data_IF_530438701065
#
_entry.id   IF_530438701065
#
_cell.length_a   1.000
_cell.length_b   1.000
_cell.length_c   1.000
_cell.angle_alpha   90.00
_cell.angle_beta   90.00
_cell.angle_gamma   90.00
#
_symmetry.space_group_name_H-M   'P 1'
#
loop_
_entity.id
_entity.type
_entity.pdbx_description
1 polymer ?
#
# COMPACT_ATOMS: atom_id res chain seq x y z
N UNK A 1 -9.34 -14.39 11.84
CA UNK A 1 -9.72 -13.22 12.63
C UNK A 1 -9.01 -12.97 13.85
N UNK A 2 -8.73 -12.07 14.42
CA UNK A 2 -8.06 -11.81 16.04
C UNK A 2 -9.27 -11.88 17.14
N UNK A 3 -9.71 -13.10 17.45
CA UNK A 3 -10.47 -13.06 18.70
C UNK A 3 -10.59 -11.86 19.82
N UNK A 4 -9.10 -11.43 19.77
CA UNK A 4 -9.20 -10.13 21.12
C UNK A 4 -9.75 -8.37 20.48
N UNK A 5 -10.25 -8.84 18.85
CA UNK A 5 -10.99 -7.57 18.77
C UNK A 5 -11.89 -7.73 18.00
N UNK A 6 -13.51 -6.95 18.09
CA UNK A 6 -14.46 -7.30 17.43
C UNK A 6 -14.89 -5.57 16.55
N UNK A 7 -14.40 -5.83 15.63
CA UNK A 7 -14.51 -4.57 13.90
C UNK A 7 -15.79 -4.42 14.03
N UNK A 8 -16.15 -3.36 14.83
CA UNK A 8 -18.11 -3.07 14.48
C UNK A 8 -18.61 -2.02 13.50
N UNK A 9 -17.33 -1.30 12.60
CA UNK A 9 -17.30 -0.64 11.34
C UNK A 9 -16.31 -0.17 10.81
N UNK A 10 -16.32 -0.20 9.35
CA UNK A 10 -15.51 0.71 8.47
C UNK A 10 -16.04 1.99 8.46
N UNK A 11 -15.43 3.28 8.32
CA UNK A 11 -15.47 4.26 7.74
C UNK A 11 -14.33 4.73 6.47
N UNK A 12 -14.76 5.09 5.58
CA UNK A 12 -13.92 5.42 4.17
C UNK A 12 -14.13 6.84 3.54
N UNK A 13 -12.87 7.87 3.17
CA UNK A 13 -13.26 8.43 2.49
C UNK A 13 -12.45 8.69 1.04
N UNK A 14 -11.41 8.13 0.80
CA UNK A 14 -10.31 7.59 0.14
C UNK A 14 -11.07 6.95 -1.19
N UNK A 15 -12.38 5.81 -1.17
CA UNK A 15 -12.93 5.73 -1.90
C UNK A 15 -14.52 5.99 -2.21
N UNK A 16 -14.46 6.40 -3.89
CA UNK A 16 -15.54 6.97 -3.94
C UNK A 16 -16.99 5.82 -3.79
N UNK A 17 -18.36 6.19 -3.11
CA UNK A 17 -19.37 5.54 -3.05
C UNK A 17 -19.29 4.54 -2.90
N UNK A 18 -18.30 3.83 -1.73
CA UNK A 18 -18.13 2.92 -0.41
C UNK A 18 -19.43 3.03 0.33
N UNK A 19 -19.30 4.40 1.00
CA UNK A 19 -20.28 4.34 1.80
C UNK A 19 -22.23 3.61 1.70
N UNK A 20 -22.07 3.36 3.10
CA UNK A 20 -23.80 2.60 2.61
C UNK A 20 -23.54 1.20 2.10
N UNK A 21 -22.24 0.50 2.05
CA UNK A 21 -21.80 -1.03 1.57
C UNK A 21 -21.83 -1.71 2.78
N UNK A 22 -21.45 -2.80 2.99
CA UNK A 22 -21.29 -3.93 3.60
C UNK A 22 -20.50 -4.49 2.51
N UNK A 23 -18.77 -4.81 4.14
CA UNK A 23 -17.54 -5.53 3.73
C UNK A 23 -18.48 -7.08 3.49
N UNK A 24 -18.11 -7.94 2.33
CA UNK A 24 -18.70 -9.22 2.72
C UNK A 24 -18.26 -10.06 3.55
N UNK A 25 -19.26 -10.84 3.65
CA UNK A 25 -19.25 -11.75 5.32
C UNK A 25 -18.10 -12.96 4.48
N UNK A 26 -18.21 -13.31 3.36
CA UNK A 26 -17.46 -14.42 2.67
C UNK A 26 -15.77 -14.04 2.75
N UNK A 27 -15.56 -12.53 3.02
CA UNK A 27 -14.21 -12.14 3.18
C UNK A 27 -13.76 -11.43 5.25
N UNK A 28 -14.97 -11.08 5.71
CA UNK A 28 -14.91 -10.73 6.57
C UNK A 28 -14.28 -11.89 7.87
N UNK A 29 -14.84 -13.19 7.45
CA UNK A 29 -14.26 -14.08 7.99
C UNK A 29 -15.67 -14.58 8.79
N UNK A 30 -15.47 -15.82 9.76
CA UNK A 30 -16.43 -16.64 10.61
C UNK A 30 -16.92 -15.77 12.22
N UNK A 31 -16.47 -14.89 12.46
CA UNK A 31 -16.44 -13.79 13.15
C UNK A 31 -17.76 -12.74 12.91
N UNK A 32 -17.72 -12.40 11.81
CA UNK A 32 -18.77 -11.24 11.02
C UNK A 32 -19.68 -12.25 9.52
N UNK A 33 -20.80 -13.11 10.55
CA UNK A 33 -21.40 -13.76 9.31
C UNK A 33 -22.47 -12.61 8.81
N UNK A 34 -22.71 -11.68 8.95
CA UNK A 34 -23.37 -10.52 8.64
C UNK A 34 -22.83 -9.59 7.77
N UNK A 35 -21.07 -9.75 7.94
CA UNK A 35 -19.89 -8.52 7.23
C UNK A 35 -19.93 -7.55 8.15
N UNK A 36 -19.59 -7.00 7.71
CA UNK A 36 -18.88 -5.27 8.30
C UNK A 36 -19.21 -4.07 7.74
N UNK A 37 -20.66 -3.21 8.44
CA UNK A 37 -20.94 -2.16 7.82
C UNK A 37 -19.96 -1.08 7.54
N UNK A 38 -20.34 0.10 6.36
CA UNK A 38 -19.01 0.42 5.61
C UNK A 38 -20.03 2.01 5.84
N UNK A 39 -19.62 2.98 6.98
CA UNK A 39 -20.33 4.88 7.05
C UNK A 39 -19.24 5.65 6.58
N UNK A 40 -20.28 6.51 6.01
CA UNK A 40 -18.69 7.96 5.85
C UNK A 40 -18.19 8.32 6.89
N UNK A 41 -17.10 8.98 6.65
CA UNK A 41 -16.25 9.24 7.62
C UNK A 41 -16.88 10.41 8.31
N UNK A 42 -17.59 11.17 7.53
CA UNK A 42 -18.29 12.54 8.91
C UNK A 42 -19.13 11.95 10.16
N UNK A 43 -19.52 10.28 10.27
CA UNK A 43 -20.43 9.59 10.88
C UNK A 43 -19.21 9.41 12.36
N UNK A 44 -17.63 9.67 12.04
CA UNK A 44 -17.23 8.86 12.90
C UNK A 44 -17.59 9.28 14.72
N UNK A 45 -17.57 10.62 14.96
CA UNK A 45 -17.98 10.55 16.28
C UNK A 45 -19.33 10.22 16.78
N UNK A 46 -20.38 10.28 15.79
CA UNK A 46 -21.89 9.94 16.03
C UNK A 46 -21.34 8.09 16.33
N UNK A 47 -20.42 7.13 15.30
CA UNK A 47 -20.42 5.28 15.80
C UNK A 47 -19.48 5.79 16.81
N UNK A 48 -18.42 5.87 17.17
CA UNK A 48 -18.00 6.32 17.98
C UNK A 48 -18.66 6.07 19.12
N UNK A 49 -19.67 6.98 19.75
CA UNK A 49 -20.67 7.14 21.16
C UNK A 49 -21.68 6.18 20.79
N UNK A 50 -22.37 5.85 19.41
CA UNK A 50 -23.98 4.94 19.60
C UNK A 50 -22.71 3.71 19.40
N UNK A 51 -21.80 3.08 19.05
CA UNK A 51 -21.43 1.63 18.68
C UNK A 51 -20.57 0.97 20.21
N UNK A 52 -20.43 2.31 20.68
CA UNK A 52 -19.41 2.32 22.20
C UNK A 52 -18.02 1.84 21.78
N UNK A 53 -17.45 2.46 20.77
CA UNK A 53 -16.29 1.72 19.64
C UNK A 53 -14.60 2.27 20.78
N UNK A 54 -14.01 1.29 21.65
CA UNK A 54 -13.13 1.63 21.88
C UNK A 54 -11.65 1.79 21.33
N UNK A 55 -11.67 1.53 20.29
CA UNK A 55 -10.69 2.03 20.03
C UNK A 55 -10.52 2.37 18.45
N UNK A 56 -10.05 3.55 17.38
CA UNK A 56 -10.30 3.37 15.67
C UNK A 56 -8.80 3.16 15.48
N UNK A 57 -8.72 2.32 14.56
CA UNK A 57 -7.34 2.16 13.75
C UNK A 57 -7.88 3.22 12.72
N UNK A 58 -6.44 3.53 12.54
CA UNK A 58 -6.08 4.66 11.19
C UNK A 58 -5.44 3.90 10.22
N UNK A 59 -5.74 4.16 9.27
CA UNK A 59 -5.64 2.51 8.12
C UNK A 59 -5.36 3.54 6.19
N UNK A 60 -5.46 5.12 6.49
CA UNK A 60 -5.25 5.89 5.58
C UNK A 60 -3.96 5.91 4.96
N UNK A 61 -3.50 6.28 3.61
CA UNK A 61 -2.40 6.72 3.49
C UNK A 61 -1.87 7.97 2.72
N UNK A 62 -0.85 8.06 2.33
CA UNK A 62 -0.60 9.79 1.32
C UNK A 62 -1.07 10.49 2.39
N UNK A 63 -1.34 10.70 3.43
CA UNK A 63 -1.98 12.02 3.67
C UNK A 63 -0.90 12.67 4.80
N UNK A 64 -1.29 14.11 5.61
CA UNK A 64 -0.39 14.39 5.90
C UNK A 64 -0.23 14.33 7.16
N UNK A 65 1.25 14.16 7.75
CA UNK A 65 1.26 14.03 9.52
C UNK A 65 0.53 14.89 10.49
N UNK A 66 -0.02 16.05 9.87
CA UNK A 66 -1.16 16.97 10.77
C UNK A 66 -2.58 16.27 10.20
N UNK A 67 -2.93 15.53 9.47
CA UNK A 67 -3.88 14.81 9.44
C UNK A 67 -4.40 13.90 10.54
N UNK A 68 -3.14 13.19 10.51
CA UNK A 68 -3.26 12.06 11.22
C UNK A 68 -3.50 12.65 12.34
N UNK A 69 -2.71 13.14 12.78
CA UNK A 69 -2.91 14.12 14.02
C UNK A 69 -4.04 14.71 14.56
N UNK A 70 -4.98 15.52 13.60
CA UNK A 70 -6.02 15.74 13.86
C UNK A 70 -7.46 14.95 13.67
N UNK A 71 -7.11 14.24 13.43
CA UNK A 71 -8.01 12.45 12.95
C UNK A 71 -7.92 12.01 14.43
N UNK A 72 -6.52 11.82 14.83
CA UNK A 72 -6.61 11.36 16.06
C UNK A 72 -6.98 12.28 17.71
N UNK A 73 -6.49 13.03 17.50
CA UNK A 73 -7.17 14.00 18.15
C UNK A 73 -9.20 14.24 18.24
N UNK A 74 -9.41 14.15 17.14
CA UNK A 74 -10.57 13.66 16.95
C UNK A 74 -11.42 12.59 17.87
N UNK A 75 -11.03 11.52 17.64
CA UNK A 75 -11.40 10.26 18.48
C UNK A 75 -10.83 10.31 19.47
N UNK A 76 -9.60 10.84 19.82
CA UNK A 76 -9.51 11.11 21.52
C UNK A 76 -10.36 12.00 21.95
N UNK A 77 -10.81 12.81 21.59
CA UNK A 77 -12.26 13.81 22.36
C UNK A 77 -13.93 13.39 22.22
N UNK A 78 -14.00 12.18 21.50
CA UNK A 78 -14.68 11.46 21.10
C UNK A 78 -14.80 10.45 22.14
N UNK A 79 -13.70 10.12 23.21
CA UNK A 79 -13.52 8.65 23.77
C UNK A 79 -13.27 7.35 23.41
N UNK A 80 -12.46 7.53 22.02
CA UNK A 80 -11.55 6.15 22.02
C UNK A 80 -10.34 6.62 22.17
N UNK A 81 -9.61 5.02 21.85
CA UNK A 81 -8.15 5.29 21.63
C UNK A 81 -7.57 5.52 19.99
N UNK A 82 -7.22 5.99 19.59
CA UNK A 82 -6.40 6.33 18.72
C UNK A 82 -5.07 5.27 18.33
N UNK A 83 -4.94 4.79 16.86
CA UNK A 83 -4.48 3.33 16.81
C UNK A 83 -3.43 3.61 15.16
N UNK A 84 -2.24 3.47 15.47
CA UNK A 84 -1.54 3.15 14.35
C UNK A 84 -0.95 2.19 13.89
N UNK A 85 -1.13 0.84 13.25
CA UNK A 85 -0.66 -0.31 12.96
C UNK A 85 0.74 -0.39 12.61
N UNK A 86 1.64 -0.87 13.09
CA UNK A 86 3.34 -1.24 12.81
C UNK A 86 3.21 -2.71 12.27
N UNK A 87 4.48 -2.52 11.16
CA UNK A 87 4.59 -3.97 9.78
C UNK A 87 4.56 -5.13 10.85
N UNK A 88 4.98 -5.53 11.79
CA UNK A 88 5.15 -6.28 12.82
C UNK A 88 3.49 -7.44 13.29
N UNK A 89 2.72 -6.55 12.64
CA UNK A 89 1.61 -6.90 13.22
C UNK A 89 0.57 -7.70 11.72
N UNK A 90 1.24 -6.62 10.83
CA UNK A 90 0.56 -6.97 9.49
C UNK A 90 1.30 -7.58 8.24
N UNK A 91 2.54 -7.65 8.30
CA UNK A 91 3.41 -8.46 7.46
C UNK A 91 3.37 -9.79 7.74
N UNK A 92 2.84 -10.34 5.97
CA UNK A 92 2.98 -11.76 5.90
C UNK A 92 4.41 -11.79 5.63
N UNK A 93 4.55 -13.33 5.95
CA UNK A 93 5.88 -14.02 5.80
C UNK A 93 5.64 -14.69 3.82
N UNK A 94 6.61 -14.66 3.42
CA UNK A 94 6.56 -15.26 2.03
C UNK A 94 7.58 -16.39 2.35
N UNK A 95 7.62 -17.65 1.38
CA UNK A 95 8.55 -18.67 1.02
C UNK A 95 9.66 -18.59 0.01
N UNK A 96 8.96 -16.92 -0.75
CA UNK A 96 9.96 -16.51 -2.09
C UNK A 96 10.57 -15.64 -1.48
N UNK A 97 11.62 -15.01 -1.77
CA UNK A 97 11.89 -13.26 -1.35
C UNK A 97 10.99 -12.51 -2.17
N UNK A 98 11.22 -11.55 -1.73
CA UNK A 98 10.01 -10.14 -2.11
C UNK A 98 11.05 -8.64 -2.12
N UNK A 99 10.68 -8.46 -3.06
CA UNK A 99 11.37 -6.72 -3.32
C UNK A 99 10.13 -5.88 -3.15
N UNK A 100 9.92 -5.47 -2.04
CA UNK A 100 9.07 -4.14 -1.51
C UNK A 100 9.66 -2.86 -2.60
N UNK A 101 8.49 -2.13 -3.64
CA UNK A 101 8.66 -0.73 -3.63
C UNK A 101 7.92 -0.03 -3.46
N UNK A 102 8.29 0.95 -2.74
CA UNK A 102 7.33 1.80 -1.99
C UNK A 102 7.97 3.31 -2.33
N UNK A 103 6.78 4.56 -1.87
CA UNK A 103 7.19 6.04 -2.15
C UNK A 103 7.16 6.85 -0.82
N UNK A 104 7.18 8.02 -0.41
CA UNK A 104 7.12 8.57 0.28
C UNK A 104 5.85 9.94 -0.15
N UNK A 105 5.94 9.79 -1.49
CA UNK A 105 4.60 10.25 -2.03
C UNK A 105 4.21 9.82 -3.41
N UNK A 106 2.61 9.79 -3.79
CA UNK A 106 2.03 9.81 -5.02
C UNK A 106 2.83 10.97 -6.24
N UNK A 107 3.43 9.81 -7.56
CA UNK A 107 3.82 10.99 -8.09
C UNK A 107 5.68 10.53 -7.91
N UNK A 108 5.97 9.99 -7.35
CA UNK A 108 7.60 10.02 -7.27
C UNK A 108 8.50 9.32 -7.75
N UNK A 109 7.75 8.50 -8.51
CA UNK A 109 7.80 7.52 -9.79
C UNK A 109 8.31 6.27 -9.62
N UNK A 110 7.45 5.71 -8.22
CA UNK A 110 7.48 4.38 -7.51
C UNK A 110 7.22 3.35 -8.90
N UNK A 111 6.20 3.24 -9.71
CA UNK A 111 5.84 2.72 -10.71
C UNK A 111 6.82 2.30 -11.62
N UNK A 112 7.67 3.38 -12.16
CA UNK A 112 9.09 3.33 -13.31
C UNK A 112 10.22 2.54 -12.57
N UNK A 113 9.96 2.88 -11.28
CA UNK A 113 11.29 2.09 -10.33
C UNK A 113 10.70 0.38 -10.28
N UNK A 114 9.47 0.43 -9.99
CA UNK A 114 9.36 -0.69 -9.72
C UNK A 114 9.59 -1.89 -11.02
N UNK A 115 8.87 -0.84 -12.12
CA UNK A 115 8.81 -1.72 -13.47
C UNK A 115 10.83 -1.80 -14.08
N UNK A 116 11.33 -1.29 -13.67
CA UNK A 116 12.73 -0.96 -13.94
C UNK A 116 13.77 -2.25 -12.90
N UNK A 117 13.10 -2.40 -11.78
CA UNK A 117 13.47 -3.65 -10.54
C UNK A 117 12.91 -5.01 -10.93
N UNK A 118 11.47 -4.67 -11.96
CA UNK A 118 11.35 -5.81 -12.55
C UNK A 118 12.10 -6.58 -13.70
N UNK A 119 12.65 -5.27 -14.54
CA UNK A 119 13.54 -5.85 -16.00
C UNK A 119 14.98 -6.33 -15.39
N UNK A 120 15.32 -6.14 -14.04
CA UNK A 120 16.49 -6.47 -13.33
C UNK A 120 16.53 -7.86 -13.36
N UNK A 121 15.74 -7.99 -12.59
CA UNK A 121 15.34 -9.37 -11.90
C UNK A 121 15.41 -10.71 -12.89
N UNK A 122 14.67 -10.11 -14.12
CA UNK A 122 14.19 -10.66 -15.26
C UNK A 122 15.26 -11.23 -16.05
N UNK A 123 16.21 -10.08 -16.10
CA UNK A 123 17.70 -9.98 -16.52
C UNK A 123 18.19 -11.26 -16.11
N UNK A 124 18.36 -11.17 -14.86
CA UNK A 124 18.83 -12.88 -14.29
C UNK A 124 18.26 -13.92 -14.90
N UNK A 125 17.33 -13.82 -15.51
CA UNK A 125 16.75 -15.12 -15.16
C UNK A 125 15.58 -15.04 -14.40
N UNK A 126 15.39 -14.57 -13.35
CA UNK A 126 13.92 -14.79 -12.14
C UNK A 126 12.79 -14.91 -13.03
N UNK A 127 11.77 -15.78 -12.48
CA UNK A 127 10.15 -15.04 -13.08
C UNK A 127 9.92 -14.28 -11.91
N UNK A 128 9.65 -12.90 -12.18
CA UNK A 128 8.98 -12.06 -11.73
C UNK A 128 7.38 -12.42 -11.07
N UNK A 129 6.81 -12.38 -10.26
CA UNK A 129 5.63 -11.83 -10.00
C UNK A 129 5.41 -10.47 -9.27
N UNK A 130 4.76 -9.66 -10.18
CA UNK A 130 4.13 -8.41 -9.25
C UNK A 130 3.09 -8.30 -8.09
N UNK A 131 2.71 -8.10 -7.13
CA UNK A 131 1.61 -8.10 -6.38
C UNK A 131 0.98 -6.24 -6.19
N UNK A 132 0.06 -6.39 -6.42
CA UNK A 132 -0.43 -4.88 -6.70
C UNK A 132 -1.91 -4.68 -5.69
N UNK A 133 -1.84 -3.27 -5.39
CA UNK A 133 -3.04 -2.80 -4.58
C UNK A 133 -3.95 -3.56 -5.55
N UNK A 134 -4.99 -3.59 -5.27
CA UNK A 134 -6.40 -3.45 -5.48
C UNK A 134 -7.59 -2.09 -5.90
N UNK A 135 -7.46 -1.81 -6.70
CA UNK A 135 -9.15 -0.77 -6.96
C UNK A 135 -10.48 -1.73 -6.24
N UNK A 136 -10.87 -1.23 -5.40
CA UNK A 136 -12.01 -2.07 -4.59
C UNK A 136 -13.07 -1.28 -5.45
N UNK A 137 -13.44 -1.31 -6.62
CA UNK A 137 -14.44 -0.60 -7.00
C UNK A 137 -15.55 -1.26 -7.50
N UNK A 138 -15.36 -2.65 -7.40
CA UNK A 138 -16.31 -3.52 -7.64
C UNK A 138 -17.18 -4.56 -7.08
N UNK A 139 -17.00 -5.54 -6.96
CA UNK A 139 -17.40 -7.01 -5.88
C UNK A 139 -16.30 -7.66 -5.38
N UNK A 140 -16.15 -7.14 -4.66
CA UNK A 140 -15.08 -7.60 -3.58
C UNK A 140 -14.39 -9.12 -3.16
N UNK A 141 -15.97 -9.36 -3.25
CA UNK A 141 -15.42 -11.70 -3.58
C UNK A 141 -14.99 -11.28 -4.70
N UNK A 142 -15.53 -11.37 -6.08
CA UNK A 142 -14.97 -11.39 -7.27
C UNK A 142 -13.22 -10.89 -7.40
N UNK A 143 -13.15 -9.88 -7.08
CA UNK A 143 -11.66 -9.51 -6.49
C UNK A 143 -11.25 -9.86 -5.31
N UNK A 144 -11.34 -11.12 -4.58
CA UNK A 144 -10.54 -11.44 -3.61
C UNK A 144 -9.20 -12.04 -4.50
N UNK A 145 -9.15 -12.94 -5.42
CA UNK A 145 -7.67 -12.96 -5.67
C UNK A 145 -8.07 -12.84 -7.64
N UNK A 146 -7.29 -11.80 -8.32
CA UNK A 146 -7.29 -11.87 -9.35
C UNK A 146 -5.88 -11.71 -10.13
N UNK A 147 -5.49 -12.66 -11.11
CA UNK A 147 -4.16 -12.61 -11.66
C UNK A 147 -4.22 -12.58 -13.29
N UNK A 148 -3.56 -11.75 -13.69
CA UNK A 148 -3.47 -11.13 -14.64
C UNK A 148 -2.16 -11.36 -16.01
N UNK A 149 -2.51 -12.12 -17.03
CA UNK A 149 -0.60 -12.33 -17.52
C UNK A 149 -0.74 -12.21 -19.10
N UNK A 150 -2.12 -12.01 -19.25
CA UNK A 150 -2.49 -11.52 -20.84
C UNK A 150 -3.63 -10.15 -21.30
N UNK A 151 -3.61 -9.41 -21.80
CA UNK A 151 -5.09 -8.91 -21.97
C UNK A 151 -6.41 -9.76 -21.45
N UNK A 152 -6.59 -10.35 -22.30
CA UNK A 152 -7.68 -11.39 -21.96
C UNK A 152 -8.06 -11.65 -20.64
N UNK A 153 -6.77 -11.53 -19.72
CA UNK A 153 -7.36 -11.78 -18.27
C UNK A 153 -7.52 -10.25 -17.67
N UNK A 154 -7.37 -8.84 -18.59
CA UNK A 154 -8.21 -8.14 -18.16
C UNK A 154 -9.45 -7.35 -18.36
N UNK A 155 -9.66 -7.86 -19.59
CA UNK A 155 -11.30 -8.09 -20.10
C UNK A 155 -12.36 -9.07 -19.10
N UNK A 156 -11.35 -10.57 -18.61
CA UNK A 156 -12.14 -11.19 -17.76
C UNK A 156 -12.79 -10.51 -16.59
N UNK A 157 -11.64 -10.22 -16.17
CA UNK A 157 -11.80 -9.63 -14.89
C UNK A 157 -12.65 -8.42 -14.98
N UNK A 158 -13.11 -7.32 -16.16
CA UNK A 158 -13.75 -6.68 -16.04
C UNK A 158 -12.75 -5.14 -15.43
N UNK A 159 -11.51 -5.44 -15.91
CA UNK A 159 -10.78 -4.17 -15.42
C UNK A 159 -11.47 -2.69 -15.97
N UNK A 160 -11.32 -1.75 -15.01
CA UNK A 160 -11.28 -0.32 -15.59
C UNK A 160 -10.59 0.26 -15.99
N UNK A 161 -10.18 1.38 -16.32
CA UNK A 161 -9.14 2.17 -17.34
C UNK A 161 -8.05 2.26 -16.38
N UNK A 162 -8.55 2.99 -14.82
CA UNK A 162 -7.15 2.78 -14.15
C UNK A 162 -6.87 1.61 -13.81
N UNK A 163 -7.31 0.53 -13.92
CA UNK A 163 -6.43 -0.82 -13.49
C UNK A 163 -5.95 -0.80 -14.64
N UNK A 164 -6.12 -1.15 -15.72
CA UNK A 164 -5.33 -1.49 -17.02
C UNK A 164 -4.17 0.03 -17.01
N UNK A 165 -4.35 1.23 -16.75
CA UNK A 165 -3.32 1.29 -16.38
C UNK A 165 -1.89 1.09 -15.58
N UNK A 166 -2.74 0.76 -15.01
CA UNK A 166 -1.56 -0.16 -13.93
C UNK A 166 -1.10 -1.44 -14.28
N UNK A 167 -1.87 -2.35 -14.94
CA UNK A 167 -1.76 -3.71 -15.22
C UNK A 167 -0.70 -4.07 -16.46
N UNK A 168 -1.34 -2.82 -17.67
CA UNK A 168 -0.63 -3.43 -18.83
C UNK A 168 0.28 -3.09 -19.14
N UNK A 169 1.20 -2.29 -18.45
CA UNK A 169 2.85 -2.07 -18.61
C UNK A 169 3.40 -3.15 -17.83
N UNK A 170 3.17 -3.89 -16.89
CA UNK A 170 3.84 -5.06 -16.51
C UNK A 170 3.63 -6.27 -17.72
N UNK A 171 2.11 -6.70 -18.09
CA UNK A 171 1.81 -7.36 -19.02
C UNK A 171 2.80 -7.57 -20.14
N UNK A 172 2.95 -6.08 -20.91
CA UNK A 172 3.88 -5.83 -22.15
C UNK A 172 5.08 -6.50 -21.72
N UNK A 173 5.51 -6.51 -20.58
CA UNK A 173 6.99 -7.08 -20.08
C UNK A 173 6.80 -8.27 -19.73
N UNK A 174 5.96 -8.85 -20.31
CA UNK A 174 5.71 -10.47 -19.81
C UNK A 174 5.87 -10.83 -18.06
N UNK A 175 5.31 -9.68 -17.26
CA UNK A 175 5.08 -10.18 -16.07
C UNK A 175 4.30 -10.45 -15.71
N UNK A 176 3.75 -11.07 -14.94
CA UNK A 176 2.37 -11.30 -14.17
C UNK A 176 2.24 -10.98 -13.31
N UNK A 177 1.05 -10.06 -12.74
CA UNK A 177 0.54 -9.36 -12.29
C UNK A 177 -0.56 -10.39 -11.48
N UNK A 178 -0.56 -9.93 -10.22
CA UNK A 178 -2.09 -10.32 -8.99
C UNK A 178 -2.30 -9.02 -8.63
N UNK A 179 -3.36 -9.20 -8.28
CA UNK A 179 -4.23 -8.02 -7.33
C UNK A 179 -5.18 -8.24 -6.75
N UNK A 180 -6.02 -8.01 -5.90
CA UNK A 180 -7.01 -7.87 -5.01
C UNK A 180 -7.23 -7.75 -3.75
N UNK A 181 -8.06 -8.22 -2.71
CA UNK A 181 -8.55 -8.00 -1.36
C UNK A 181 -8.13 -8.56 0.02
N UNK A 182 -7.78 -10.22 -0.87
CA UNK A 182 -7.37 -11.13 0.04
C UNK A 182 -5.68 -11.26 0.13
N UNK A 183 -5.09 -10.53 0.38
CA UNK A 183 -3.29 -10.69 0.15
C UNK A 183 -3.07 -12.09 0.83
N UNK A 184 -3.34 -12.88 1.87
CA UNK A 184 -2.85 -14.07 1.99
C UNK A 184 -3.02 -15.17 0.77
N UNK A 185 -4.42 -14.97 0.50
CA UNK A 185 -4.76 -15.83 -0.93
C UNK A 185 -3.61 -15.92 -2.39
N UNK A 186 -3.41 -14.41 -2.72
CA UNK A 186 -2.80 -14.06 -3.25
C UNK A 186 -1.38 -14.73 -3.47
N UNK A 187 -0.63 -13.92 -2.06
CA UNK A 187 0.33 -14.44 -2.01
C UNK A 187 0.61 -15.75 -1.82
N UNK A 188 0.19 -17.03 -1.43
CA UNK A 188 -0.29 -17.97 -1.48
C UNK A 188 -0.15 -18.86 -3.29
N UNK A 189 -1.04 -18.38 -3.77
CA UNK A 189 -0.91 -18.62 -5.60
C UNK A 189 0.28 -17.99 -5.81
N UNK A 190 1.01 -16.66 -5.68
CA UNK A 190 2.24 -16.17 -6.69
C UNK A 190 2.92 -17.11 -6.14
N UNK A 191 3.19 -17.04 -4.77
CA UNK A 191 5.07 -18.25 -4.87
C UNK A 191 4.92 -19.56 -5.18
N UNK A 192 3.58 -20.27 -6.34
CA UNK A 192 4.03 -21.00 -7.18
C UNK A 192 4.43 -20.64 -8.06
N UNK A 193 4.48 -19.83 -8.62
CA UNK A 193 4.95 -19.65 -10.09
C UNK A 193 5.86 -18.22 -10.03
N UNK A 194 6.63 -17.78 -8.63
CA UNK A 194 7.51 -16.78 -8.58
C UNK A 194 8.74 -17.73 -8.33
N UNK A 195 10.07 -16.93 -8.90
CA UNK A 195 10.87 -17.16 -8.23
C UNK A 195 11.67 -15.44 -7.29
N UNK A 196 10.71 -14.74 -7.65
CA UNK A 196 10.74 -13.36 -6.91
C UNK A 196 9.29 -12.68 -6.98
N UNK A 197 8.64 -12.19 -5.91
CA UNK A 197 7.82 -11.45 -5.94
C UNK A 197 8.14 -10.44 -5.20
N UNK A 198 7.90 -9.23 -6.18
CA UNK A 198 7.68 -7.59 -6.04
C UNK A 198 6.14 -7.42 -5.36
N UNK A 199 6.69 -6.43 -4.62
CA UNK A 199 5.41 -5.89 -3.94
C UNK A 199 5.06 -4.61 -4.59
N UNK A 200 4.50 -3.96 -5.61
CA UNK A 200 4.26 -2.72 -6.26
C UNK A 200 2.79 -1.86 -5.45
N UNK A 201 3.18 -1.70 -4.36
CA UNK A 201 1.92 -1.24 -3.45
C UNK A 201 1.27 0.34 -4.03
N UNK A 202 0.01 0.30 -3.83
CA UNK A 202 -0.73 1.74 -4.20
C UNK A 202 -0.35 3.07 -3.12
N UNK A 203 -0.96 3.59 -3.54
CA UNK A 203 -1.10 4.76 -2.66
C UNK A 203 0.31 5.45 -1.46
N UNK A 204 1.69 4.52 -2.25
CA UNK A 204 2.51 4.62 -0.28
C UNK A 204 1.91 3.80 0.68
N UNK A 205 1.33 2.75 0.44
CA UNK A 205 1.11 1.86 1.69
C UNK A 205 2.11 1.60 1.96
N UNK A 206 2.72 1.04 3.67
CA UNK A 206 3.06 -0.23 4.11
C UNK A 206 3.41 -1.39 3.10
N UNK A 207 4.35 -2.03 2.52
CA UNK A 207 4.43 -3.31 2.61
C UNK A 207 3.44 -4.28 3.05
N UNK A 208 2.45 -5.37 2.50
CA UNK A 208 2.05 -6.20 3.27
C UNK A 208 2.43 -7.36 3.65
N UNK A 209 3.50 -7.67 2.19
CA UNK A 209 4.48 -8.89 2.45
C UNK A 209 5.61 -8.02 3.09
N UNK A 210 6.06 -9.14 4.54
CA UNK A 210 7.78 -9.13 4.89
C UNK A 210 8.77 -9.00 3.63
N UNK A 211 9.47 -7.94 3.37
CA UNK A 211 10.48 -7.50 2.59
C UNK A 211 11.37 -7.93 2.93
N UNK A 212 12.50 -8.82 2.02
CA UNK A 212 14.08 -9.01 1.83
C UNK A 212 14.75 -8.06 1.27
N UNK A 213 14.33 -6.74 0.81
CA UNK A 213 14.70 -5.84 0.01
C UNK A 213 13.68 -4.73 0.05
N UNK A 214 13.55 -3.81 0.86
CA UNK A 214 12.78 -2.30 0.77
C UNK A 214 12.95 -1.29 -0.03
N UNK A 215 12.54 -0.79 -0.56
CA UNK A 215 13.20 0.08 -1.83
C UNK A 215 12.19 1.14 -1.92
N UNK A 216 12.75 2.58 -1.18
CA UNK A 216 11.82 3.72 -0.79
C UNK A 216 11.95 5.18 -2.21
N UNK A 217 11.50 4.87 -2.92
CA UNK A 217 11.84 6.05 -3.45
C UNK A 217 10.99 7.70 -3.12
N UNK A 218 12.09 8.17 -3.17
CA UNK A 218 11.84 10.08 -2.44
C UNK A 218 12.18 10.79 -3.85
N UNK A 219 11.24 12.35 -3.52
CA UNK A 219 11.11 13.04 -5.04
C UNK A 219 11.40 14.44 -4.38
N UNK A 220 12.81 14.82 -5.11
CA UNK A 220 13.19 15.90 -4.53
C UNK A 220 12.62 17.42 -5.41
N UNK A 221 11.91 17.34 -5.93
CA UNK A 221 10.32 18.61 -6.27
C UNK A 221 9.66 18.40 -5.06
N UNK A 222 9.93 18.15 -4.04
CA UNK A 222 8.79 18.22 -2.83
C UNK A 222 10.28 17.93 -1.85
N UNK A 223 10.54 18.46 -1.34
CA UNK A 223 11.86 18.56 -0.01
C UNK A 223 11.01 18.53 1.08
N UNK A 224 11.28 17.90 2.23
CA UNK A 224 10.41 17.67 3.36
C UNK A 224 9.57 16.78 3.48
N UNK A 225 8.73 16.47 2.08
CA UNK A 225 7.65 15.54 2.07
C UNK A 225 8.11 13.81 2.51
N UNK A 226 8.95 13.38 2.18
CA UNK A 226 9.65 12.35 2.78
C UNK A 226 9.29 12.31 4.66
N UNK A 227 9.63 13.27 5.13
CA UNK A 227 9.17 13.48 6.79
C UNK A 227 7.93 14.24 7.24
N UNK A 228 7.10 14.60 6.15
CA UNK A 228 5.90 14.83 6.71
C UNK A 228 4.48 14.36 6.60
N UNK A 229 4.91 12.77 5.75
CA UNK A 229 3.71 12.16 5.45
C UNK A 229 3.43 10.72 5.59
N UNK A 230 2.68 10.21 6.04
CA UNK A 230 2.13 8.85 6.65
C UNK A 230 1.61 8.36 5.35
N UNK A 231 2.26 7.10 5.45
CA UNK A 231 3.30 6.35 5.82
C UNK A 231 4.65 6.51 5.14
N UNK A 232 4.65 7.65 4.53
CA UNK A 232 6.08 7.84 3.66
C UNK A 232 7.12 7.58 4.72
N UNK A 233 6.90 8.30 5.39
CA UNK A 233 7.67 8.42 6.50
C UNK A 233 8.21 7.33 7.76
N UNK A 234 7.58 5.98 7.60
CA UNK A 234 7.80 4.91 7.99
C UNK A 234 8.21 4.06 7.09
N UNK A 235 8.19 3.85 5.60
CA UNK A 235 8.51 3.69 4.61
C UNK A 235 10.20 4.15 4.82
N UNK A 236 10.62 5.20 4.18
CA UNK A 236 12.03 6.22 4.49
C UNK A 236 12.81 5.00 5.92
N UNK A 237 12.26 5.07 6.92
CA UNK A 237 12.75 4.70 8.21
C UNK A 237 12.94 3.49 7.88
N UNK A 238 12.49 2.49 7.18
CA UNK A 238 12.67 1.10 6.85
C UNK A 238 13.47 0.78 5.84
N UNK A 239 13.96 1.79 5.09
CA UNK A 239 14.62 1.45 3.67
C UNK A 239 15.90 1.04 3.93
N UNK A 240 15.78 -0.63 2.82
CA UNK A 240 16.84 -0.65 2.89
C UNK A 240 17.96 0.12 1.46
N UNK A 241 16.98 1.05 0.52
CA UNK A 241 17.14 1.07 -0.58
C UNK A 241 16.74 2.56 -0.68
N UNK A 242 17.04 3.61 -1.01
CA UNK A 242 16.22 4.77 -0.96
C UNK A 242 17.04 5.59 -2.71
N UNK A 243 15.78 5.65 -3.28
CA UNK A 243 15.80 6.01 -4.87
C UNK A 243 15.27 7.18 -4.37
N UNK A 244 16.63 8.53 -5.00
CA UNK A 244 16.23 10.11 -4.75
C UNK A 244 15.96 9.78 -6.48
N UNK A 245 14.63 10.44 -6.94
CA UNK A 245 14.04 10.26 -7.91
C UNK A 245 13.94 11.69 -8.98
N UNK A 246 14.41 11.28 -10.28
CA UNK A 246 14.13 13.12 -11.19
C UNK A 246 15.07 13.90 -10.78
N UNK A 247 16.07 12.78 -10.13
CA UNK A 247 18.01 14.31 -10.10
C UNK A 247 18.13 15.44 -11.23
N UNK A 248 17.83 14.48 -12.52
CA UNK A 248 17.82 15.60 -13.49
C UNK A 248 17.33 16.79 -13.52
N UNK A 249 15.80 16.73 -13.39
CA UNK A 249 15.28 18.11 -13.52
C UNK A 249 15.07 19.01 -11.79
N UNK A 250 15.55 18.49 -10.86
CA UNK A 250 15.10 18.80 -9.34
C UNK A 250 16.61 20.07 -9.34
N UNK A 251 16.47 21.04 -8.14
CA UNK A 251 17.20 21.94 -7.53
C UNK A 251 18.29 21.10 -7.00
N UNK A 252 19.47 21.09 -7.03
CA UNK A 252 20.24 20.70 -6.48
C UNK A 252 20.26 20.93 -4.92
N UNK A 253 20.12 21.88 -4.26
CA UNK A 253 19.86 22.56 -3.18
C UNK A 253 18.90 21.48 -2.29
N UNK A 254 17.60 21.28 -3.47
CA UNK A 254 16.81 20.19 -2.74
C UNK A 254 17.32 18.88 -3.08
N UNK A 255 18.07 18.27 -3.79
CA UNK A 255 18.70 16.71 -4.14
C UNK A 255 19.34 16.99 -3.11
N UNK A 256 20.11 17.65 -2.40
CA UNK A 256 21.05 17.96 -1.14
C UNK A 256 19.86 18.06 0.27
N UNK A 257 19.30 18.71 0.29
CA UNK A 257 18.02 18.45 1.58
C UNK A 257 17.36 16.71 1.20
N UNK A 258 17.23 16.60 0.48
CA UNK A 258 16.15 15.43 0.45
C UNK A 258 17.70 14.23 1.25
N UNK A 259 18.82 14.20 0.59
CA UNK A 259 19.68 13.33 1.11
C UNK A 259 20.42 13.52 2.61
N UNK A 260 20.24 14.95 3.19
CA UNK A 260 20.11 15.37 4.39
C UNK A 260 19.26 14.40 4.93
N UNK A 261 17.76 14.82 4.49
CA UNK A 261 16.67 14.33 5.47
C UNK A 261 16.87 12.87 6.11
N UNK A 262 16.96 11.81 4.45
CA UNK A 262 17.62 10.61 4.56
C UNK A 262 18.65 10.27 5.44
N UNK A 263 19.53 11.05 5.33
CA UNK A 263 20.56 10.47 6.72
C UNK A 263 20.47 11.01 8.00
N UNK A 264 19.62 11.71 8.24
CA UNK A 264 19.13 12.16 9.82
C UNK A 264 17.80 10.71 9.80
N UNK A 265 17.30 10.40 9.37
CA UNK A 265 16.04 9.11 9.87
C UNK A 265 16.63 8.16 9.06
N UNK A 266 17.59 7.91 8.56
CA UNK A 266 17.71 6.27 8.37
C UNK A 266 19.29 6.19 7.42
N UNK A 267 20.16 6.77 8.14
CA UNK A 267 21.73 6.81 8.20
C UNK A 267 22.48 5.25 6.93
N UNK A 268 21.50 4.24 7.88
CA UNK A 268 22.56 3.07 6.98
C UNK A 268 21.36 2.35 5.63
N UNK A 269 20.65 3.47 4.78
CA UNK A 269 20.68 3.20 3.84
C UNK A 269 20.83 2.98 2.78
N UNK A 270 20.95 2.58 1.75
CA UNK A 270 22.02 2.59 0.84
C UNK A 270 21.32 3.46 -0.40
N UNK A 271 21.81 5.25 -0.86
CA UNK A 271 20.96 5.84 -1.49
C UNK A 271 21.78 5.99 -2.95
N UNK A 272 20.58 5.93 -3.45
CA UNK A 272 20.94 5.72 -5.36
C UNK A 272 20.34 7.16 -5.85
N UNK A 273 20.68 7.90 -6.68
CA UNK A 273 20.50 8.75 -7.45
C UNK A 273 19.93 8.01 -9.08
N UNK A 274 18.49 9.12 -9.43
CA UNK A 274 18.02 8.27 -10.67
C UNK A 274 17.62 9.61 -11.06
N UNK A 275 17.40 9.65 -12.76
CA UNK A 275 17.35 10.80 -13.58
C UNK A 275 15.92 9.97 -14.74
#
# INVERSE_FOLDING_TARGET
GNDRYQVVAFTATQIPDIEGRLYPPQLAGELYPEGIPIYAETDLDRLISELQVDQVVFAYSDVSHSTVMHKASQVLAAGADFRLMGGNNTLLASTKPVVAVCAVRTGSGKSQTTRRVCDLLRGQGKKVVAIRHPMPYGNLVEQAVQRFASYDDLDKHHCTIEEREEYEPHIDRGIIVYAGVDYEAILRQAEQEADVIVWDGGNNDLPFYKPDLHIVVVDPHRPGHELSYHPGEANLRMAHVVVINKVDTADLEHVATVRDNIRLVNPEAIVVEAA
#
